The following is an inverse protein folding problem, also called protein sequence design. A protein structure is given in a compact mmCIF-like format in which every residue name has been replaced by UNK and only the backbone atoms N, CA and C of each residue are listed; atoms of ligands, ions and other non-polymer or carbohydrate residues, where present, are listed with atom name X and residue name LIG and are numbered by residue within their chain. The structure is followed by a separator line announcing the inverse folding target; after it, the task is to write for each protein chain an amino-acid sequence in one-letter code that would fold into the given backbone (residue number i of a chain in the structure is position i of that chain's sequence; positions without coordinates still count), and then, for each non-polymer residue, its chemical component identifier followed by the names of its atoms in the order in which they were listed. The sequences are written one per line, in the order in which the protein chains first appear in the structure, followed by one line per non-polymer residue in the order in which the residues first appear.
data_IF_945237234404
#
_entry.id   IF_945237234404
#
_cell.length_a   1.000
_cell.length_b   1.000
_cell.length_c   1.000
_cell.angle_alpha   90.00
_cell.angle_beta   90.00
_cell.angle_gamma   90.00
#
_symmetry.space_group_name_H-M   'P 1'
#
loop_
_entity.id
_entity.type
_entity.pdbx_description
1 polymer ?
#
# COMPACT_ATOMS: atom_id res chain seq x y z
N UNK A 1 5.36 7.90 20.82
CA UNK A 1 4.25 8.04 21.82
C UNK A 1 3.40 9.04 22.19
N UNK A 2 3.99 9.88 22.45
CA UNK A 2 3.70 11.37 22.83
C UNK A 2 2.49 11.57 22.20
N UNK A 3 2.39 11.82 20.73
CA UNK A 3 1.78 12.14 19.48
C UNK A 3 0.98 11.29 19.26
N UNK A 4 0.83 9.81 19.30
CA UNK A 4 -0.07 8.71 19.32
C UNK A 4 -1.08 8.74 20.38
N UNK A 5 -0.53 9.36 21.25
CA UNK A 5 -1.49 9.39 22.93
C UNK A 5 -2.55 10.60 22.91
N UNK A 6 -1.91 11.86 22.01
CA UNK A 6 -2.60 12.76 21.74
C UNK A 6 -3.71 12.69 20.35
N UNK A 7 -3.04 11.49 19.59
CA UNK A 7 -4.18 11.57 18.30
C UNK A 7 -5.29 10.52 19.25
N UNK A 8 -5.20 9.47 20.13
CA UNK A 8 -6.18 8.64 20.63
C UNK A 8 -6.91 9.50 21.75
N UNK A 9 -6.64 10.72 22.24
CA UNK A 9 -7.11 11.26 22.96
C UNK A 9 -7.67 12.48 22.22
N UNK A 10 -8.02 13.09 21.19
CA UNK A 10 -9.01 13.99 20.28
C UNK A 10 -9.45 12.59 19.12
N UNK A 11 -9.55 11.29 19.08
CA UNK A 11 -10.10 10.53 18.68
C UNK A 11 -11.67 9.91 19.39
N UNK A 12 -11.15 9.76 20.49
CA UNK A 12 -12.22 9.47 22.08
C UNK A 12 -11.71 10.15 22.78
N UNK A 13 -12.32 11.39 23.44
CA UNK A 13 -11.95 12.15 24.48
C UNK A 13 -12.54 11.30 25.51
N UNK A 14 -13.61 10.59 25.51
CA UNK A 14 -14.85 10.24 26.72
C UNK A 14 -14.33 8.36 27.19
N UNK A 15 -13.14 8.17 25.83
CA UNK A 15 -12.96 6.45 26.53
C UNK A 15 -13.98 5.53 26.64
N UNK A 16 -15.16 5.81 25.99
CA UNK A 16 -16.11 4.98 26.08
C UNK A 16 -15.84 3.30 25.46
N UNK A 17 -15.04 3.04 25.09
CA UNK A 17 -14.39 2.25 24.06
C UNK A 17 -13.41 1.14 25.11
N UNK A 18 -13.66 -0.08 25.86
CA UNK A 18 -12.47 -0.69 26.64
C UNK A 18 -11.27 -0.27 25.79
N UNK A 19 -10.72 -0.76 24.09
CA UNK A 19 -9.96 -1.01 23.70
C UNK A 19 -8.92 0.32 23.71
N UNK A 20 -9.50 1.21 22.99
CA UNK A 20 -8.79 3.03 23.04
C UNK A 20 -8.54 3.25 24.67
N UNK A 21 -8.85 3.27 25.23
CA UNK A 21 -8.97 3.16 26.88
C UNK A 21 -7.55 2.56 27.45
N UNK A 22 -7.41 1.08 27.06
CA UNK A 22 -6.70 0.49 27.40
C UNK A 22 -5.30 0.53 26.59
N UNK A 23 -5.32 1.02 25.13
CA UNK A 23 -4.28 1.71 24.14
C UNK A 23 -3.97 3.15 24.63
N UNK A 24 -4.66 4.07 25.66
CA UNK A 24 -4.31 5.68 25.94
C UNK A 24 -3.12 5.03 27.44
N UNK A 25 -3.63 4.43 27.97
CA UNK A 25 -3.12 3.78 29.13
C UNK A 25 -1.86 3.28 29.51
N UNK A 26 -1.63 2.13 27.98
CA UNK A 26 -0.38 1.62 27.87
C UNK A 26 0.35 2.61 27.54
N UNK A 27 0.29 3.75 26.43
CA UNK A 27 0.84 4.67 25.93
C UNK A 27 1.64 5.70 27.70
N UNK A 28 0.23 6.30 28.31
CA UNK A 28 0.63 6.93 29.26
C UNK A 28 2.00 6.03 30.05
N UNK A 29 1.78 4.64 30.43
CA UNK A 29 2.58 4.15 31.33
C UNK A 29 3.56 4.60 30.24
N UNK A 30 3.88 4.28 29.07
CA UNK A 30 5.10 4.30 28.49
C UNK A 30 5.73 5.31 28.58
N UNK A 31 5.08 6.09 28.44
CA UNK A 31 5.38 7.51 28.39
C UNK A 31 6.11 8.21 29.97
N UNK A 32 5.32 7.93 30.96
CA UNK A 32 5.92 8.00 32.19
C UNK A 32 7.07 7.24 32.17
N UNK A 33 7.32 5.88 31.77
CA UNK A 33 8.45 5.35 32.23
C UNK A 33 9.65 5.74 31.78
N UNK A 34 9.72 6.53 30.92
CA UNK A 34 10.74 7.08 29.72
C UNK A 34 11.33 8.74 30.53
N UNK A 35 9.90 8.61 30.98
CA UNK A 35 10.53 9.93 32.10
C UNK A 35 10.91 9.88 33.00
N UNK A 36 11.17 9.08 33.98
CA UNK A 36 11.34 8.34 35.05
C UNK A 36 12.72 8.00 34.76
N UNK A 37 12.94 7.62 34.06
CA UNK A 37 14.39 6.70 34.02
C UNK A 37 15.42 7.78 33.10
N UNK A 38 15.12 9.30 32.74
CA UNK A 38 15.83 10.57 32.83
C UNK A 38 15.88 11.33 34.03
N UNK A 39 15.58 10.49 35.81
CA UNK A 39 15.75 10.97 36.76
C UNK A 39 14.66 12.10 36.57
N UNK A 40 13.77 12.78 36.36
CA UNK A 40 12.69 13.35 35.97
C UNK A 40 13.20 14.89 35.54
N UNK A 41 13.96 15.00 35.42
CA UNK A 41 15.12 16.30 34.72
C UNK A 41 14.13 16.43 33.35
N UNK A 42 14.00 18.29 32.78
CA UNK A 42 13.50 18.50 31.83
C UNK A 42 14.16 17.86 30.44
N UNK A 43 13.25 17.34 29.31
CA UNK A 43 13.62 17.06 28.41
C UNK A 43 13.96 18.35 27.32
N UNK A 44 15.53 18.66 27.43
CA UNK A 44 15.62 19.43 26.70
C UNK A 44 15.34 19.11 25.33
N UNK A 45 14.42 19.82 24.42
CA UNK A 45 13.30 19.87 23.02
C UNK A 45 13.75 20.34 22.12
N UNK A 46 15.12 21.65 22.33
CA UNK A 46 15.18 22.09 20.99
C UNK A 46 15.88 22.51 20.08
N UNK A 47 16.21 20.64 20.09
CA UNK A 47 17.05 20.02 18.53
C UNK A 47 16.12 19.05 18.62
N UNK A 48 14.88 18.55 18.71
CA UNK A 48 14.19 17.59 18.44
C UNK A 48 13.91 17.62 16.69
N UNK A 49 13.33 19.06 16.24
CA UNK A 49 13.25 18.84 14.88
C UNK A 49 14.57 18.43 14.23
N UNK A 50 15.80 19.29 14.44
CA UNK A 50 17.02 18.98 13.47
C UNK A 50 16.99 17.50 13.74
N UNK A 51 16.97 16.58 15.05
CA UNK A 51 17.39 15.32 15.22
C UNK A 51 16.32 14.25 14.68
N UNK A 52 15.40 14.55 14.40
CA UNK A 52 14.05 13.59 14.09
C UNK A 52 14.21 14.55 12.20
N UNK A 53 14.48 15.24 12.00
CA UNK A 53 15.04 15.64 10.39
C UNK A 53 16.53 14.84 9.86
N UNK A 54 17.06 15.02 10.51
CA UNK A 54 18.50 14.33 10.29
C UNK A 54 18.04 12.70 9.81
N UNK A 55 17.26 12.09 11.27
CA UNK A 55 16.92 10.42 11.33
C UNK A 55 15.96 10.66 9.94
N UNK A 56 15.08 10.91 9.25
CA UNK A 56 14.32 10.98 8.15
C UNK A 56 15.58 10.61 7.11
N UNK A 57 16.11 11.60 7.09
CA UNK A 57 17.06 11.95 5.46
C UNK A 57 18.29 10.58 5.77
N UNK A 58 18.56 10.21 6.51
CA UNK A 58 19.04 8.98 7.22
C UNK A 58 18.45 7.83 6.75
N UNK A 59 17.15 7.24 7.60
CA UNK A 59 16.25 6.37 7.44
C UNK A 59 15.98 6.60 5.67
N UNK A 60 15.86 7.26 5.44
CA UNK A 60 15.34 7.41 3.55
C UNK A 60 17.07 6.87 2.70
N UNK A 61 17.70 7.87 2.82
CA UNK A 61 18.78 7.00 2.34
C UNK A 61 19.41 5.50 2.58
N UNK A 62 19.36 5.47 3.94
CA UNK A 62 19.96 3.76 3.93
C UNK A 62 18.85 2.89 3.65
N UNK A 63 17.36 3.35 3.42
CA UNK A 63 16.63 2.45 2.97
C UNK A 63 16.49 2.12 1.21
N UNK A 64 17.58 3.28 0.49
CA UNK A 64 17.76 3.63 -0.96
C UNK A 64 16.14 3.59 -1.52
N UNK A 65 15.19 4.37 -0.96
CA UNK A 65 14.02 4.35 -1.44
C UNK A 65 13.79 5.18 -3.00
N UNK A 66 14.54 6.32 -2.91
CA UNK A 66 14.62 7.15 -4.60
C UNK A 66 15.16 5.48 -5.23
N UNK A 67 15.28 4.87 -5.13
CA UNK A 67 16.44 3.96 -6.02
C UNK A 67 15.03 2.81 -6.28
N UNK A 68 14.03 2.49 -5.28
CA UNK A 68 13.16 1.18 -5.40
C UNK A 68 11.64 2.20 -5.70
N UNK A 69 11.61 3.22 -5.97
CA UNK A 69 11.06 4.07 -6.38
C UNK A 69 11.14 3.92 -7.77
N UNK A 70 12.29 4.00 -8.31
CA UNK A 70 12.53 3.92 -9.91
C UNK A 70 12.40 2.70 -9.88
N UNK A 71 12.89 1.67 -9.43
CA UNK A 71 12.72 0.04 -10.03
C UNK A 71 11.32 -0.08 -9.95
N UNK A 72 10.25 0.21 -9.10
CA UNK A 72 8.93 0.63 -9.22
C UNK A 72 8.33 0.73 -10.56
N UNK A 73 8.89 2.51 -10.73
CA UNK A 73 8.55 2.67 -12.08
C UNK A 73 9.13 1.98 -13.25
N UNK A 74 10.04 1.54 -13.24
CA UNK A 74 9.96 0.49 -14.39
C UNK A 74 9.76 -0.56 -14.69
N UNK A 75 9.66 -1.56 -13.67
CA UNK A 75 8.92 -2.24 -13.44
C UNK A 75 7.35 -2.39 -13.76
N UNK A 76 6.65 -1.18 -13.62
CA UNK A 76 5.18 -0.79 -14.14
C UNK A 76 5.19 -0.62 -15.38
N UNK A 77 6.13 0.04 -16.39
CA UNK A 77 6.77 -0.07 -17.83
C UNK A 77 6.85 -1.07 -18.40
N UNK A 78 7.59 -2.67 -17.47
CA UNK A 78 7.88 -3.47 -18.28
C UNK A 78 6.79 -4.44 -18.45
N UNK A 79 5.92 -4.28 -17.17
CA UNK A 79 4.47 -4.87 -17.38
C UNK A 79 4.62 -6.56 -16.56
N UNK A 80 5.67 -6.84 -16.03
CA UNK A 80 5.97 -8.19 -15.60
C UNK A 80 6.14 -8.33 -14.34
N UNK A 81 4.34 -8.91 -13.69
CA UNK A 81 4.28 -9.54 -12.43
C UNK A 81 5.10 -10.25 -11.78
N UNK A 82 5.42 -10.41 -10.46
CA UNK A 82 6.54 -11.74 -10.46
C UNK A 82 6.40 -12.03 -8.74
N UNK A 83 6.13 -13.00 -7.96
CA UNK A 83 6.09 -12.95 -6.71
C UNK A 83 7.56 -12.07 -6.12
N UNK A 84 8.39 -11.87 -6.33
CA UNK A 84 9.66 -10.98 -5.56
C UNK A 84 8.98 -9.79 -6.19
N UNK A 85 8.14 -9.23 -7.02
CA UNK A 85 7.45 -7.75 -7.12
C UNK A 85 6.95 -7.52 -6.00
N UNK A 86 5.99 -8.48 -5.38
CA UNK A 86 4.89 -8.37 -4.69
C UNK A 86 5.57 -8.20 -3.31
N UNK A 87 6.91 -8.98 -2.73
CA UNK A 87 7.28 -9.20 -1.72
C UNK A 87 7.84 -7.62 -2.02
N UNK A 88 8.62 -7.29 -2.31
CA UNK A 88 9.40 -5.85 -2.54
C UNK A 88 8.25 -4.74 -2.46
N UNK A 89 6.71 -4.66 -2.90
CA UNK A 89 6.56 -3.52 -3.09
C UNK A 89 5.33 -3.50 -1.83
N UNK A 90 5.27 -4.74 -1.03
CA UNK A 90 5.18 -4.76 0.47
C UNK A 90 5.93 -4.43 1.89
N UNK A 91 7.40 -4.23 0.93
CA UNK A 91 8.57 -3.64 1.62
C UNK A 91 8.26 -2.27 1.65
N UNK A 92 7.89 -2.19 0.65
CA UNK A 92 8.21 -0.30 0.15
C UNK A 92 7.03 -0.08 1.00
N UNK A 93 6.04 -0.57 0.91
CA UNK A 93 4.70 0.22 1.53
C UNK A 93 4.73 0.32 3.50
N UNK A 94 5.66 -0.58 3.88
CA UNK A 94 6.19 -0.44 5.12
C UNK A 94 7.18 0.59 5.29
N UNK A 95 8.32 1.05 4.37
CA UNK A 95 9.26 1.68 4.61
C UNK A 95 8.23 3.12 4.11
N UNK A 96 7.44 4.01 3.19
CA UNK A 96 6.61 4.83 3.61
C UNK A 96 5.81 5.09 4.77
N UNK A 97 4.80 3.97 5.02
CA UNK A 97 4.44 3.56 6.00
C UNK A 97 4.87 4.61 7.19
N UNK A 98 6.35 4.38 7.62
CA UNK A 98 7.46 4.25 8.69
C UNK A 98 7.84 6.14 8.03
N UNK A 99 8.08 6.45 6.90
CA UNK A 99 8.20 7.55 6.89
C UNK A 99 7.48 9.02 6.90
N UNK A 100 6.08 8.32 6.47
CA UNK A 100 4.81 8.93 6.40
C UNK A 100 4.73 9.28 8.14
N UNK A 101 4.98 8.36 9.58
CA UNK A 101 4.25 8.74 10.55
C UNK A 101 5.83 9.31 11.35
N UNK A 102 6.91 9.22 10.88
CA UNK A 102 7.70 10.49 10.94
C UNK A 102 7.44 12.01 10.64
N UNK A 103 7.20 12.25 9.38
CA UNK A 103 6.64 13.24 8.75
C UNK A 103 5.20 13.82 8.94
N UNK A 104 4.56 13.32 9.88
CA UNK A 104 3.44 13.88 10.46
C UNK A 104 4.08 14.22 12.01
N UNK A 105 4.90 13.49 12.81
CA UNK A 105 5.74 14.51 14.14
C UNK A 105 6.25 15.30 13.52
N UNK A 106 6.93 15.35 12.34
CA UNK A 106 7.69 17.07 12.26
C UNK A 106 6.61 18.20 11.89
N UNK A 107 5.56 17.56 10.79
CA UNK A 107 4.51 18.77 10.43
C UNK A 107 3.95 19.26 12.13
N UNK A 108 3.67 18.49 13.10
CA UNK A 108 3.63 19.33 14.32
C UNK A 108 3.96 19.78 14.92
N UNK A 109 5.28 19.64 15.15
CA UNK A 109 6.54 20.33 16.09
C UNK A 109 7.40 21.79 14.84
N UNK A 110 6.69 21.71 13.90
CA UNK A 110 7.20 22.63 13.08
C UNK A 110 6.08 23.73 13.27
N UNK A 111 4.89 23.31 13.24
CA UNK A 111 3.84 23.69 12.60
C UNK A 111 3.00 24.18 11.47
N UNK A 112 1.97 25.41 11.23
CA UNK A 112 1.18 25.36 9.92
C UNK A 112 2.53 26.81 9.36
N UNK A 113 3.29 27.36 10.43
CA UNK A 113 3.59 28.65 9.71
C UNK A 113 5.04 28.62 10.30
N UNK A 114 5.96 28.09 9.64
CA UNK A 114 7.44 28.13 10.42
C UNK A 114 8.33 29.26 9.92
N UNK A 115 9.01 29.97 11.22
CA UNK A 115 9.34 31.22 10.80
C UNK A 115 10.91 30.85 10.43
N UNK A 116 11.67 29.71 10.88
CA UNK A 116 13.02 29.03 10.08
C UNK A 116 12.85 28.88 9.07
N UNK A 117 14.10 28.39 8.42
CA UNK A 117 14.20 28.14 6.94
C UNK A 117 14.26 26.33 6.65
N UNK A 118 13.82 25.67 8.08
CA UNK A 118 14.68 24.54 8.19
C UNK A 118 13.14 23.92 8.26
N UNK A 119 12.29 24.60 8.72
CA UNK A 119 10.69 24.32 8.76
C UNK A 119 9.80 24.56 7.69
N UNK A 120 10.56 25.10 7.01
CA UNK A 120 9.72 26.02 5.86
C UNK A 120 10.32 24.54 4.40
N UNK A 121 11.30 23.82 4.60
CA UNK A 121 12.23 22.89 3.62
C UNK A 121 11.19 21.78 4.56
N UNK A 122 11.03 21.36 5.52
CA UNK A 122 9.86 20.09 6.39
C UNK A 122 8.89 19.71 5.63
N UNK A 123 8.00 21.58 5.36
CA UNK A 123 7.22 21.16 5.25
C UNK A 123 6.98 21.48 3.43
N UNK A 124 7.31 21.61 2.48
CA UNK A 124 7.55 21.72 1.37
C UNK A 124 7.78 19.90 1.30
N UNK A 125 8.45 19.39 1.55
CA UNK A 125 8.89 17.92 1.03
C UNK A 125 7.64 17.12 2.05
N UNK A 126 6.75 17.17 3.07
CA UNK A 126 5.32 17.18 3.49
C UNK A 126 4.24 17.44 2.60
N UNK A 127 3.83 18.29 2.16
CA UNK A 127 3.76 18.26 0.93
C UNK A 127 3.94 17.78 -0.08
N UNK A 128 4.85 18.16 -0.84
CA UNK A 128 5.32 16.41 -1.73
C UNK A 128 4.99 15.41 -1.56
N UNK A 129 5.64 14.71 -0.53
CA UNK A 129 5.25 13.67 -0.01
C UNK A 129 3.59 13.10 0.04
N UNK A 130 2.67 14.02 0.70
CA UNK A 130 1.18 14.20 0.71
C UNK A 130 0.31 13.94 -0.87
N UNK A 131 1.01 14.52 -1.91
CA UNK A 131 0.71 15.01 -3.31
C UNK A 131 0.94 13.67 -3.91
N UNK A 132 2.19 13.36 -3.67
CA UNK A 132 2.37 11.68 -4.54
C UNK A 132 2.21 10.49 -3.94
N UNK A 133 1.38 10.66 -2.80
CA UNK A 133 0.46 9.40 -2.15
C UNK A 133 -0.72 9.38 -2.52
N UNK A 134 -1.34 11.20 -2.78
CA UNK A 134 -2.64 11.26 -3.01
C UNK A 134 -2.81 10.80 -4.58
N UNK A 135 -1.78 10.67 -5.52
CA UNK A 135 -1.59 9.83 -6.48
C UNK A 135 -1.37 8.62 -7.40
N UNK A 136 -0.91 8.28 -5.88
CA UNK A 136 -0.45 6.57 -5.63
C UNK A 136 -1.19 6.38 -5.30
N UNK A 137 -2.34 6.58 -4.15
CA UNK A 137 -3.67 5.95 -3.69
C UNK A 137 -4.37 6.23 -4.71
N UNK A 138 -4.58 6.97 -6.13
CA UNK A 138 -5.66 6.98 -6.80
C UNK A 138 -4.80 6.17 -8.05
N UNK A 139 -3.51 5.41 -8.01
CA UNK A 139 -3.39 4.62 -8.92
C UNK A 139 -3.23 3.17 -8.68
N UNK A 140 -3.14 3.13 -6.90
CA UNK A 140 -3.66 2.14 -5.85
C UNK A 140 -4.88 1.24 -6.11
N UNK A 141 -5.96 2.38 -6.92
CA UNK A 141 -7.14 2.09 -6.84
C UNK A 141 -7.04 0.55 -7.22
N UNK A 142 -7.80 -0.57 -6.39
CA UNK A 142 -7.40 -2.16 -7.32
C UNK A 142 -8.46 -1.82 -8.19
N UNK A 143 -7.55 -2.72 -9.57
CA UNK A 143 -8.07 -1.99 -10.69
C UNK A 143 -9.38 -2.99 -10.46
N UNK A 144 -10.69 -2.35 -10.90
CA UNK A 144 -11.63 -3.16 -11.22
C UNK A 144 -11.62 -4.05 -12.10
N UNK A 145 -11.44 -5.46 -11.77
CA UNK A 145 -11.56 -6.22 -13.11
C UNK A 145 -12.50 -6.44 -13.34
N UNK A 146 -13.07 -6.25 -14.05
CA UNK A 146 -13.79 -6.13 -15.18
C UNK A 146 -14.48 -7.63 -15.10
N UNK A 147 -15.69 -8.32 -14.94
CA UNK A 147 -15.84 -9.30 -14.98
C UNK A 147 -15.38 -9.68 -16.60
N UNK A 148 -14.98 -11.41 -16.99
CA UNK A 148 -14.96 -11.29 -18.12
C UNK A 148 -16.04 -12.02 -19.32
N UNK A 149 -17.42 -10.95 -18.56
CA UNK A 149 -18.56 -10.95 -19.15
C UNK A 149 -19.05 -9.41 -19.89
N UNK A 150 -18.14 -8.39 -19.58
CA UNK A 150 -18.49 -7.74 -20.31
C UNK A 150 -17.93 -7.09 -21.67
N UNK A 151 -19.12 -6.95 -22.43
CA UNK A 151 -18.81 -6.94 -23.83
C UNK A 151 -17.85 -5.55 -23.68
N UNK A 152 -16.52 -5.54 -23.83
CA UNK A 152 -16.26 -4.17 -24.36
C UNK A 152 -15.58 -4.49 -25.64
N UNK A 153 -16.09 -4.53 -26.67
CA UNK A 153 -15.57 -4.18 -28.17
C UNK A 153 -13.90 -2.99 -27.87
N UNK A 154 -13.03 -4.08 -27.78
CA UNK A 154 -11.64 -3.41 -27.80
C UNK A 154 -10.47 -4.14 -26.70
N UNK A 155 -10.96 -5.36 -26.49
CA UNK A 155 -9.41 -6.30 -26.02
C UNK A 155 -8.88 -7.10 -26.97
N UNK A 156 -7.73 -7.45 -27.02
CA UNK A 156 -7.11 -8.23 -27.78
C UNK A 156 -6.50 -9.42 -26.86
N UNK A 157 -7.59 -10.43 -25.92
CA UNK A 157 -7.07 -11.40 -25.33
C UNK A 157 -8.16 -11.91 -25.44
N UNK A 158 -8.51 -12.14 -27.10
CA UNK A 158 -9.27 -13.02 -27.76
C UNK A 158 -8.97 -14.06 -28.14
N UNK A 159 -7.70 -14.74 -28.61
CA UNK A 159 -7.24 -15.18 -29.85
C UNK A 159 -5.83 -16.29 -29.09
N UNK A 160 -6.37 -17.06 -27.88
CA UNK A 160 -5.79 -18.30 -27.53
C UNK A 160 -7.06 -19.00 -28.26
N UNK A 161 -5.99 -20.25 -29.01
CA UNK A 161 -7.63 -21.23 -29.72
C UNK A 161 -7.65 -22.16 -28.31
N UNK A 162 -7.33 -22.42 -27.46
CA UNK A 162 -7.54 -23.37 -26.22
C UNK A 162 -8.82 -22.48 -25.90
N UNK A 163 -9.09 -22.01 -26.22
CA UNK A 163 -10.66 -21.39 -25.00
C UNK A 163 -11.62 -21.11 -26.01
N UNK A 164 -11.47 -21.01 -27.53
CA UNK A 164 -12.69 -21.34 -28.08
C UNK A 164 -13.27 -22.38 -27.89
N UNK A 165 -12.08 -23.73 -28.33
CA UNK A 165 -12.67 -25.07 -27.89
C UNK A 165 -13.92 -25.43 -26.85
N UNK A 166 -13.46 -25.07 -25.07
CA UNK A 166 -13.88 -25.08 -24.34
C UNK A 166 -15.86 -24.75 -24.12
N UNK A 167 -15.73 -23.94 -25.06
CA UNK A 167 -16.86 -22.70 -25.03
C UNK A 167 -18.36 -23.96 -26.10
N UNK A 168 -17.61 -24.74 -26.83
CA UNK A 168 -18.65 -24.84 -28.24
C UNK A 168 -18.67 -26.56 -27.09
N UNK A 169 -17.70 -26.73 -26.63
CA UNK A 169 -17.91 -28.30 -25.88
C UNK A 169 -19.23 -27.57 -25.05
N UNK A 170 -19.33 -27.36 -23.94
CA UNK A 170 -20.33 -26.54 -23.08
C UNK A 170 -21.55 -26.46 -23.57
N UNK A 171 -21.50 -26.03 -24.83
CA UNK A 171 -22.64 -25.27 -25.38
C UNK A 171 -23.49 -26.53 -25.81
N UNK A 172 -22.25 -27.49 -26.59
CA UNK A 172 -23.01 -28.53 -27.16
C UNK A 172 -23.56 -29.56 -25.97
N UNK A 173 -22.81 -29.39 -24.67
CA UNK A 173 -23.70 -30.34 -23.97
C UNK A 173 -25.16 -30.07 -23.33
N UNK A 174 -25.03 -28.58 -23.04
CA UNK A 174 -26.46 -28.04 -22.53
C UNK A 174 -27.44 -28.03 -23.42
N UNK A 175 -27.17 -29.01 -24.51
CA UNK A 175 -28.16 -28.29 -25.57
C UNK A 175 -28.98 -29.88 -25.70
N UNK A 176 -29.96 -30.16 -24.78
CA UNK A 176 -30.73 -31.43 -25.21
C UNK A 176 -31.12 -31.95 -26.30
N UNK A 177 -30.54 -32.01 -27.48
CA UNK A 177 -30.88 -32.55 -28.42
C UNK A 177 -29.74 -33.48 -29.38
N UNK A 178 -29.22 -35.22 -29.25
CA UNK A 178 -28.88 -34.90 -30.18
C UNK A 178 -28.64 -36.50 -29.84
N UNK A 179 -28.64 -37.48 -30.98
CA UNK A 179 -28.64 -38.70 -30.16
C UNK A 179 -27.75 -39.71 -29.49
N UNK A 180 -28.02 -40.96 -28.99
CA UNK A 180 -27.06 -41.96 -28.34
C UNK A 180 -25.56 -41.93 -29.33
N UNK A 181 -25.03 -41.23 -29.52
CA UNK A 181 -23.31 -41.63 -29.57
C UNK A 181 -22.09 -41.44 -28.59
N UNK A 182 -22.18 -42.61 -28.64
CA UNK A 182 -21.20 -42.98 -27.36
C UNK A 182 -19.85 -42.09 -27.08
N UNK A 183 -19.36 -41.69 -26.07
CA UNK A 183 -18.18 -40.79 -25.70
C UNK A 183 -17.14 -41.08 -26.47
N UNK A 184 -16.76 -42.11 -26.90
CA UNK A 184 -15.69 -43.35 -27.80
C UNK A 184 -15.76 -43.06 -29.23
N UNK A 185 -17.04 -41.92 -30.10
CA UNK A 185 -17.37 -42.10 -31.21
C UNK A 185 -16.48 -40.91 -31.63
N UNK A 186 -16.72 -40.10 -29.84
CA UNK A 186 -16.13 -38.18 -30.42
C UNK A 186 -14.63 -38.09 -30.15
N UNK A 187 -14.06 -39.01 -29.98
CA UNK A 187 -12.95 -39.15 -30.05
C UNK A 187 -11.89 -39.44 -31.07
N UNK A 188 -12.48 -40.53 -31.52
CA UNK A 188 -12.05 -40.98 -32.70
C UNK A 188 -12.17 -39.99 -33.94
N UNK A 189 -13.19 -38.95 -33.79
CA UNK A 189 -13.56 -37.79 -35.32
C UNK A 189 -12.38 -36.70 -35.10
N UNK A 190 -11.63 -36.29 -33.98
CA UNK A 190 -10.88 -35.65 -33.48
C UNK A 190 -9.63 -35.59 -33.88
N UNK A 191 -8.89 -37.55 -33.55
CA UNK A 191 -7.56 -37.56 -34.36
C UNK A 191 -7.16 -37.97 -35.82
N UNK A 192 -7.97 -37.61 -36.32
CA UNK A 192 -7.65 -37.87 -37.69
C UNK A 192 -6.66 -37.09 -38.41
N UNK A 193 -5.27 -37.15 -38.34
CA UNK A 193 -3.99 -36.16 -38.99
C UNK A 193 -4.58 -35.60 -40.62
N UNK A 194 -4.11 -34.64 -40.32
CA UNK A 194 -3.65 -33.75 -41.47
C UNK A 194 -2.12 -33.74 -41.40
#
# INVERSE_FOLDING_TARGET
CEQAYSMAQNLDPSSDGRGVLQFKTGLASVIKQKLAKKDGGSIDRQNDIEVLWNFYLEYKKRRRVDDMQREQEIMRESGTFSTEMGARAMEMKKIYATLRALLDVLEILVGQAPSDRLGRQILEEIKKIKRSDAALRGELMPYNIIPLDASSVGNVVGFFPEVSMFSVFVTILSSHTLPDISLFGCLDYLLQPY
#
